data_IF_235198281160
#
_entry.id   IF_235198281160
#
_cell.length_a   1.000
_cell.length_b   1.000
_cell.length_c   1.000
_cell.angle_alpha   90.00
_cell.angle_beta   90.00
_cell.angle_gamma   90.00
#
_symmetry.space_group_name_H-M   'P 1'
#
loop_
_entity.id
_entity.type
_entity.pdbx_description
1 polymer ?
#
# COMPACT_ATOMS: atom_id res chain seq x y z
N UNK A 1 -13.83 -1.80 -7.10
CA UNK A 1 -15.23 -2.72 -7.82
C UNK A 1 -15.27 -4.16 -8.07
N UNK A 2 -14.56 -4.31 -9.39
CA UNK A 2 -14.25 -5.60 -9.97
C UNK A 2 -13.46 -6.62 -9.45
N UNK A 3 -12.50 -5.85 -9.18
CA UNK A 3 -11.40 -6.73 -7.99
C UNK A 3 -11.92 -7.54 -6.84
N UNK A 4 -12.57 -6.74 -5.86
CA UNK A 4 -13.33 -6.89 -5.10
C UNK A 4 -14.41 -8.87 -5.08
N UNK A 5 -14.21 -8.36 -6.67
CA UNK A 5 -15.78 -10.06 -6.79
C UNK A 5 -14.61 -10.93 -7.36
N UNK A 6 -14.08 -10.74 -8.09
CA UNK A 6 -12.75 -11.35 -8.38
C UNK A 6 -11.81 -11.98 -7.52
N UNK A 7 -11.60 -11.82 -5.94
CA UNK A 7 -10.77 -12.26 -5.00
C UNK A 7 -11.19 -13.57 -4.31
N UNK A 8 -12.96 -13.28 -4.47
CA UNK A 8 -13.88 -14.24 -3.92
C UNK A 8 -13.96 -15.52 -4.13
N UNK A 9 -13.12 -15.53 -6.00
CA UNK A 9 -13.31 -16.49 -6.52
C UNK A 9 -12.04 -17.71 -5.68
N UNK A 10 -12.25 -19.00 -5.38
CA UNK A 10 -11.54 -20.37 -5.30
C UNK A 10 -9.94 -20.38 -5.91
N UNK A 11 -8.92 -20.66 -5.19
CA UNK A 11 -7.94 -21.23 -6.28
C UNK A 11 -8.28 -21.77 -7.32
N UNK A 12 -7.46 -21.52 -8.60
CA UNK A 12 -7.53 -22.36 -10.24
C UNK A 12 -6.22 -22.78 -9.96
N UNK A 13 -5.93 -23.36 -11.20
CA UNK A 13 -4.73 -24.18 -11.83
C UNK A 13 -3.69 -22.89 -11.91
N UNK A 14 -4.28 -21.75 -12.55
CA UNK A 14 -3.23 -20.82 -13.13
C UNK A 14 -2.99 -19.50 -11.93
N UNK A 15 -3.46 -19.50 -10.68
CA UNK A 15 -3.93 -18.93 -9.64
C UNK A 15 -4.07 -20.32 -8.05
N UNK A 16 -2.66 -20.43 -7.73
CA UNK A 16 -2.58 -21.36 -6.98
C UNK A 16 -2.66 -20.70 -5.47
N UNK A 17 -2.46 -19.68 -5.02
CA UNK A 17 -2.96 -19.20 -4.17
C UNK A 17 -4.49 -18.17 -4.16
N UNK A 18 -5.02 -17.90 -5.22
CA UNK A 18 -6.25 -17.49 -5.20
C UNK A 18 -5.76 -15.99 -5.72
N UNK A 19 -6.89 -15.60 -6.08
CA UNK A 19 -7.01 -13.73 -6.70
C UNK A 19 -6.61 -12.74 -6.03
N UNK A 20 -6.24 -12.95 -4.72
CA UNK A 20 -6.06 -12.20 -3.40
C UNK A 20 -5.13 -10.94 -3.89
N UNK A 21 -3.98 -10.98 -4.72
CA UNK A 21 -3.15 -10.24 -5.05
C UNK A 21 -4.02 -9.46 -6.17
N UNK A 22 -4.91 -9.23 -6.23
CA UNK A 22 -5.72 -8.95 -7.80
C UNK A 22 -6.20 -7.42 -6.70
N UNK A 23 -6.61 -7.01 -5.58
CA UNK A 23 -7.12 -6.38 -5.03
C UNK A 23 -5.53 -5.21 -4.62
N UNK A 24 -4.54 -5.64 -4.52
CA UNK A 24 -3.64 -5.05 -4.07
C UNK A 24 -2.87 -4.11 -6.05
N UNK A 25 -2.95 -4.99 -6.55
CA UNK A 25 -2.91 -4.52 -8.22
C UNK A 25 -3.85 -3.35 -8.27
N UNK A 26 -5.50 -3.27 -7.80
CA UNK A 26 -6.18 -2.59 -8.13
C UNK A 26 -5.97 -1.26 -7.77
N UNK A 27 -5.35 -1.60 -5.94
CA UNK A 27 -5.07 -0.65 -4.85
C UNK A 27 -3.49 0.40 -5.64
N UNK A 28 -2.98 -0.40 -6.11
CA UNK A 28 -1.84 0.25 -6.89
C UNK A 28 -2.28 1.07 -8.19
N UNK A 29 -2.91 0.24 -9.06
CA UNK A 29 -3.22 1.29 -10.26
C UNK A 29 -4.32 2.64 -9.87
N UNK A 30 -4.76 2.75 -8.50
CA UNK A 30 -5.22 3.55 -7.98
C UNK A 30 -4.60 4.81 -7.60
N UNK A 31 -3.57 4.20 -7.13
CA UNK A 31 -2.56 4.76 -6.16
C UNK A 31 -1.75 5.16 -7.58
N UNK A 32 -1.50 5.16 -8.57
CA UNK A 32 -0.09 5.71 -10.25
C UNK A 32 -1.41 6.11 -10.44
N UNK A 33 -2.66 6.05 -10.81
CA UNK A 33 -3.46 7.11 -11.43
C UNK A 33 -3.54 8.74 -10.47
N UNK A 34 -3.77 8.78 -9.40
CA UNK A 34 -3.40 10.10 -8.37
C UNK A 34 -1.92 10.17 -8.18
N UNK A 35 -1.16 9.56 -8.16
CA UNK A 35 0.52 10.51 -8.64
C UNK A 35 0.28 10.75 -9.68
N UNK A 36 -0.29 10.29 -10.90
CA UNK A 36 0.04 10.84 -12.47
C UNK A 36 -0.99 11.99 -12.43
N UNK A 37 -2.23 11.88 -11.91
CA UNK A 37 -2.78 13.57 -11.33
C UNK A 37 -2.40 14.88 -11.08
N UNK A 38 -1.52 14.50 -9.72
CA UNK A 38 -0.52 14.67 -9.03
C UNK A 38 0.61 15.72 -9.94
N UNK A 39 1.29 14.75 -10.35
CA UNK A 39 2.17 15.41 -11.48
C UNK A 39 1.78 16.27 -12.66
N UNK A 40 0.20 15.92 -13.10
CA UNK A 40 -0.29 16.85 -14.14
C UNK A 40 -0.57 18.26 -13.62
N UNK A 41 -1.08 18.36 -12.52
CA UNK A 41 -1.58 19.33 -11.91
C UNK A 41 -0.09 20.35 -11.25
N UNK A 42 1.23 19.98 -11.14
CA UNK A 42 2.25 20.42 -10.82
C UNK A 42 2.96 20.72 -11.88
N UNK A 43 2.77 20.08 -13.28
CA UNK A 43 3.36 20.70 -14.30
C UNK A 43 2.26 21.49 -15.22
N UNK A 44 0.82 21.11 -14.39
CA UNK A 44 -0.09 22.79 -14.87
C UNK A 44 0.61 24.19 -14.25
N UNK A 45 0.51 23.92 -13.00
CA UNK A 45 1.18 25.16 -11.95
C UNK A 45 2.56 25.21 -12.13
N UNK A 46 3.25 24.97 -13.18
CA UNK A 46 4.45 25.46 -13.15
C UNK A 46 4.25 25.90 -14.67
N UNK A 47 3.24 25.71 -15.87
CA UNK A 47 3.35 26.26 -17.01
C UNK A 47 2.21 27.37 -16.76
N UNK A 48 1.24 27.57 -15.76
CA UNK A 48 0.89 28.88 -15.31
C UNK A 48 1.36 29.86 -14.77
N UNK A 49 2.58 29.57 -14.05
CA UNK A 49 3.59 30.61 -13.66
C UNK A 49 4.55 31.41 -14.49
N UNK A 50 4.32 30.34 -15.45
CA UNK A 50 5.27 31.20 -16.78
C UNK A 50 4.57 31.98 -17.76
N UNK A 51 3.47 31.60 -18.12
CA UNK A 51 2.79 32.24 -18.81
C UNK A 51 2.08 33.19 -18.83
N UNK A 52 1.75 33.55 -17.28
CA UNK A 52 0.70 34.95 -16.35
C UNK A 52 -0.79 34.82 -17.43
N UNK A 53 -1.12 33.36 -17.67
CA UNK A 53 -2.67 33.48 -18.08
C UNK A 53 -3.67 32.97 -17.43
N UNK A 54 -3.94 33.92 -16.53
CA UNK A 54 -5.23 34.24 -15.52
C UNK A 54 -6.79 33.92 -16.10
N UNK A 55 -7.01 33.28 -16.97
CA UNK A 55 -8.61 32.75 -17.78
C UNK A 55 -9.46 32.43 -16.73
N UNK A 56 -10.23 33.67 -16.29
CA UNK A 56 -11.45 33.59 -15.07
C UNK A 56 -12.91 32.81 -15.92
N UNK A 57 -12.36 31.37 -15.51
CA UNK A 57 -13.82 30.54 -16.10
C UNK A 57 -14.24 30.19 -14.91
N UNK A 58 -15.82 31.01 -14.87
CA UNK A 58 -16.68 30.75 -14.14
C UNK A 58 -17.58 29.35 -13.82
N UNK A 59 -17.21 28.39 -14.89
CA UNK A 59 -17.63 27.15 -15.18
C UNK A 59 -17.02 26.02 -13.79
N UNK A 60 -15.66 26.66 -13.74
CA UNK A 60 -14.77 25.86 -12.84
C UNK A 60 -15.04 25.82 -11.38
N UNK A 61 -15.78 27.44 -10.76
CA UNK A 61 -16.29 27.04 -9.79
C UNK A 61 -17.53 26.26 -9.66
N UNK A 62 -18.20 26.83 -10.16
CA UNK A 62 -19.94 25.51 -9.91
C UNK A 62 -19.14 23.87 -10.11
N UNK A 63 -18.65 23.89 -10.84
CA UNK A 63 -18.31 22.15 -11.02
C UNK A 63 -16.97 21.97 -9.40
N UNK A 64 -16.34 23.04 -9.04
CA UNK A 64 -15.92 22.47 -7.94
C UNK A 64 -16.26 22.11 -6.62
N UNK A 65 -17.71 23.32 -6.38
CA UNK A 65 -18.58 23.20 -5.60
C UNK A 65 -19.20 21.63 -5.62
N UNK A 66 -19.68 21.41 -6.87
CA UNK A 66 -20.59 20.53 -6.96
C UNK A 66 -19.77 19.24 -6.93
N UNK A 67 -18.71 18.97 -7.07
CA UNK A 67 -17.72 18.23 -7.41
C UNK A 67 -17.45 17.97 -5.50
N UNK A 68 -16.94 18.93 -4.43
CA UNK A 68 -16.99 19.23 -2.89
C UNK A 68 -17.93 18.48 -2.55
N UNK A 69 -19.24 19.13 -2.40
CA UNK A 69 -20.04 18.09 -2.12
C UNK A 69 -20.65 16.91 -2.34
N UNK A 70 -20.06 16.26 -3.24
CA UNK A 70 -20.28 15.13 -3.56
C UNK A 70 -18.99 14.17 -2.92
N UNK A 71 -18.13 14.58 -2.90
CA UNK A 71 -16.85 14.31 -2.26
C UNK A 71 -17.00 14.26 -0.78
N UNK A 72 -17.24 14.93 -0.33
CA UNK A 72 -17.62 15.33 1.30
C UNK A 72 -18.58 14.19 2.00
N UNK A 73 -19.52 13.88 1.20
CA UNK A 73 -20.69 12.39 1.92
C UNK A 73 -19.03 11.49 1.43
N UNK A 74 -18.56 11.30 0.74
CA UNK A 74 -17.57 9.95 -0.09
C UNK A 74 -16.77 9.82 1.58
N UNK A 75 -15.68 11.14 1.91
CA UNK A 75 -14.97 10.75 3.08
C UNK A 75 -15.89 11.17 4.14
N UNK A 76 -17.06 11.76 4.53
CA UNK A 76 -17.84 11.20 5.57
C UNK A 76 -18.04 10.13 5.76
N UNK A 77 -18.29 9.42 4.71
CA UNK A 77 -18.72 7.74 4.29
C UNK A 77 -17.71 6.93 4.83
N UNK A 78 -16.33 7.33 4.09
CA UNK A 78 -14.84 6.76 4.67
C UNK A 78 -14.04 6.98 5.84
N UNK A 79 -14.67 8.05 6.27
CA UNK A 79 -13.79 8.50 7.47
C UNK A 79 -13.06 7.14 8.36
N UNK A 80 -13.74 6.63 8.61
CA UNK A 80 -13.83 5.15 9.81
C UNK A 80 -12.34 4.73 8.96
N UNK A 81 -12.08 4.41 7.64
CA UNK A 81 -11.07 4.06 6.93
C UNK A 81 -9.71 4.92 6.70
N UNK A 82 -9.98 5.99 7.35
CA UNK A 82 -8.95 7.38 7.48
C UNK A 82 -7.93 7.53 8.85
N UNK A 83 -8.16 6.74 9.74
CA UNK A 83 -7.37 6.66 10.68
C UNK A 83 -6.96 4.76 10.73
N UNK A 84 -6.31 3.91 9.74
CA UNK A 84 -5.71 3.22 9.57
C UNK A 84 -4.14 3.92 8.63
N UNK A 85 -3.55 4.11 9.71
CA UNK A 85 -2.03 4.75 9.71
C UNK A 85 -0.64 3.80 9.88
N UNK A 86 -1.40 2.48 10.19
CA UNK A 86 -0.28 1.93 10.58
C UNK A 86 -0.48 0.44 10.53
N UNK A 87 -1.08 -0.26 10.02
CA UNK A 87 -1.23 -1.38 9.52
C UNK A 87 -2.60 -2.44 8.94
N UNK A 88 -2.03 -2.68 7.47
CA UNK A 88 -3.36 -3.21 6.63
C UNK A 88 -2.94 -4.21 7.38
N UNK A 89 -4.61 -5.04 7.57
CA UNK A 89 -4.74 -6.60 8.47
C UNK A 89 -5.46 -7.54 7.13
N UNK A 90 -6.13 -6.50 6.37
CA UNK A 90 -6.31 -7.34 4.86
C UNK A 90 -5.90 -6.61 3.69
N UNK A 91 -6.22 -7.45 2.89
CA UNK A 91 -6.27 -6.78 1.35
C UNK A 91 -7.82 -5.89 1.05
N UNK A 92 -8.39 -5.95 1.39
CA UNK A 92 -9.95 -5.32 1.02
C UNK A 92 -9.83 -3.71 1.81
N UNK A 93 -8.91 -3.82 3.16
CA UNK A 93 -8.28 -2.79 3.66
C UNK A 93 -7.69 -1.81 2.65
N UNK A 94 -6.76 -2.57 2.39
CA UNK A 94 -6.11 -1.57 1.42
C UNK A 94 -6.66 -1.20 -0.13
N UNK A 95 -7.92 -1.89 -0.23
CA UNK A 95 -8.59 -1.12 -1.36
C UNK A 95 -9.49 -0.75 -0.99
N UNK A 96 -10.21 -0.58 0.42
CA UNK A 96 -11.13 0.80 0.86
C UNK A 96 -10.69 2.36 0.92
N UNK A 97 -8.83 1.83 1.74
CA UNK A 97 -8.14 3.16 1.76
C UNK A 97 -7.87 4.02 0.99
N UNK A 98 -7.62 2.94 -0.52
CA UNK A 98 -7.21 3.63 -2.14
C UNK A 98 -8.95 4.57 -2.48
N UNK A 99 -9.66 3.83 -2.32
CA UNK A 99 -10.76 4.24 -2.69
C UNK A 99 -11.03 5.60 -1.82
N UNK A 100 -10.99 5.82 -0.46
CA UNK A 100 -10.82 6.76 0.71
C UNK A 100 -9.92 8.07 0.27
N UNK A 101 -8.51 7.21 -0.22
CA UNK A 101 -7.85 8.51 -0.53
C UNK A 101 -8.13 8.79 -2.21
N UNK A 102 -8.26 8.70 -2.93
CA UNK A 102 -8.78 9.05 -4.20
C UNK A 102 -10.23 10.18 -3.72
N UNK A 103 -11.46 9.73 -2.74
CA UNK A 103 -12.44 10.63 -2.77
C UNK A 103 -11.27 12.12 -1.90
N UNK A 104 -10.52 12.09 -1.07
CA UNK A 104 -9.98 12.84 -0.34
C UNK A 104 -8.86 13.34 -1.45
N UNK A 105 -8.43 13.03 -2.60
CA UNK A 105 -7.35 13.81 -3.50
C UNK A 105 -8.04 15.08 -4.31
N UNK A 106 -9.44 14.39 -4.26
CA UNK A 106 -10.61 15.16 -5.08
C UNK A 106 -11.12 16.29 -4.32
N UNK A 107 -11.36 16.17 -3.16
CA UNK A 107 -11.52 17.07 -2.25
C UNK A 107 -10.84 17.81 -1.82
N UNK A 108 -9.46 17.72 -1.70
CA UNK A 108 -8.56 18.41 -1.57
C UNK A 108 -8.36 19.81 -2.75
N UNK A 109 -7.95 18.84 -4.17
CA UNK A 109 -8.60 19.51 -5.41
C UNK A 109 -9.32 20.47 -5.41
N UNK A 110 -10.47 20.43 -5.33
CA UNK A 110 -11.73 21.17 -5.21
C UNK A 110 -11.71 22.13 -4.29
N UNK A 111 -11.15 21.82 -2.93
CA UNK A 111 -11.16 22.83 -2.13
C UNK A 111 -9.98 24.08 -2.86
N UNK A 112 -8.84 23.18 -3.60
CA UNK A 112 -8.00 24.61 -3.75
C UNK A 112 -8.13 25.48 -4.87
N UNK A 113 -9.19 24.84 -5.64
CA UNK A 113 -10.13 25.58 -6.41
C UNK A 113 -10.74 26.61 -6.24
N UNK A 114 -11.68 26.37 -5.31
CA UNK A 114 -12.81 27.52 -4.52
C UNK A 114 -11.38 28.22 -3.64
N UNK A 115 -10.75 27.92 -2.96
CA UNK A 115 -9.38 28.60 -2.36
C UNK A 115 -8.72 29.36 -3.24
N UNK A 116 -8.29 29.49 -4.22
CA UNK A 116 -7.51 30.49 -5.61
C UNK A 116 -8.71 31.20 -6.28
N UNK A 117 -10.56 30.69 -6.16
CA UNK A 117 -11.03 31.74 -6.66
C UNK A 117 -10.92 33.06 -5.41
N UNK A 118 -11.61 32.06 -4.25
CA UNK A 118 -11.73 33.31 -3.35
C UNK A 118 -10.71 34.42 -2.84
N UNK A 119 -9.21 34.08 -3.01
CA UNK A 119 -7.80 34.91 -3.30
C UNK A 119 -8.17 35.90 -4.26
N UNK A 120 -8.34 35.06 -5.57
CA UNK A 120 -8.34 36.53 -6.20
C UNK A 120 -9.13 37.24 -6.14
N UNK A 121 -10.68 37.25 -5.37
CA UNK A 121 -11.30 38.36 -5.08
C UNK A 121 -10.61 39.28 -4.31
N UNK A 122 -9.26 39.19 -3.38
CA UNK A 122 -8.78 39.54 -2.86
C UNK A 122 -7.73 40.52 -3.63
N UNK A 123 -7.40 39.91 -4.46
CA UNK A 123 -6.89 40.82 -5.10
C UNK A 123 -5.26 40.04 -5.19
N UNK A 124 -4.97 38.91 -5.02
CA UNK A 124 -3.73 37.82 -4.80
C UNK A 124 -3.60 37.76 -6.13
N UNK A 125 -2.33 38.42 -6.67
CA UNK A 125 -1.93 37.88 -8.29
C UNK A 125 -1.38 36.78 -8.05
N UNK A 126 -1.88 35.74 -8.97
CA UNK A 126 -1.26 34.44 -9.07
C UNK A 126 -1.93 33.28 -7.94
N UNK A 127 -2.65 34.02 -7.39
CA UNK A 127 -3.22 32.74 -6.24
C UNK A 127 -3.59 30.87 -6.92
N UNK A 128 -4.48 31.45 -8.02
CA UNK A 128 -4.30 29.80 -8.97
C UNK A 128 -3.83 29.29 -8.91
N UNK A 129 -2.51 29.72 -9.46
CA UNK A 129 -0.74 28.94 -9.42
C UNK A 129 -0.47 28.53 -8.55
N UNK A 130 -0.31 29.57 -7.10
CA UNK A 130 0.14 28.89 -5.77
C UNK A 130 -0.64 27.98 -5.09
N UNK A 131 -2.27 28.21 -5.56
CA UNK A 131 -3.40 26.99 -4.68
C UNK A 131 -2.95 25.46 -5.48
N UNK A 132 -2.78 25.52 -6.72
CA UNK A 132 -2.56 24.76 -7.82
C UNK A 132 -1.14 23.86 -7.26
N UNK A 133 -0.08 24.56 -7.10
CA UNK A 133 1.04 23.58 -6.80
C UNK A 133 0.89 23.47 -5.41
N UNK A 134 0.17 23.98 -3.98
CA UNK A 134 0.05 23.37 -3.25
C UNK A 134 -0.68 22.34 -3.20
N UNK A 135 -1.94 22.04 -3.55
CA UNK A 135 -2.93 21.13 -4.56
C UNK A 135 -2.11 19.82 -4.85
N UNK A 136 -1.25 20.08 -5.75
CA UNK A 136 -0.50 19.14 -6.36
C UNK A 136 0.23 18.22 -5.06
N UNK A 137 1.26 19.16 -4.63
CA UNK A 137 2.16 18.54 -3.17
C UNK A 137 0.82 17.88 -2.30
N UNK A 138 0.29 18.31 -1.86
CA UNK A 138 -0.60 17.56 -0.79
C UNK A 138 -1.34 16.39 -1.22
N UNK A 139 -1.74 15.91 -2.65
CA UNK A 139 -2.20 14.66 -3.25
C UNK A 139 -1.00 13.66 -3.44
N UNK A 140 0.21 14.20 -3.36
CA UNK A 140 1.62 13.63 -3.48
C UNK A 140 1.64 13.11 -2.11
N UNK A 141 1.78 13.66 -1.45
CA UNK A 141 1.70 13.72 0.13
C UNK A 141 1.03 12.84 0.46
N UNK A 142 -0.49 12.67 0.28
CA UNK A 142 -1.22 12.04 0.93
C UNK A 142 -1.49 10.38 0.07
N UNK A 143 -1.02 10.56 -1.31
CA UNK A 143 -0.91 9.22 -1.45
C UNK A 143 0.04 8.39 -1.80
N UNK A 144 1.56 9.39 -1.37
CA UNK A 144 2.87 8.28 -1.49
C UNK A 144 2.73 6.82 -0.97
N UNK A 145 2.24 6.96 0.93
CA UNK A 145 2.23 6.08 1.40
C UNK A 145 1.57 4.69 1.19
N UNK A 146 0.34 5.25 0.36
CA UNK A 146 -0.22 3.48 -0.01
C UNK A 146 0.03 3.07 -1.18
N UNK A 147 1.01 4.16 -2.42
CA UNK A 147 2.28 3.27 -3.38
C UNK A 147 2.74 2.84 -3.11
N UNK A 148 3.69 3.15 -1.73
CA UNK A 148 4.82 2.54 -0.93
C UNK A 148 4.69 1.13 -0.45
N UNK A 149 3.07 0.92 0.63
CA UNK A 149 2.63 0.08 0.84
C UNK A 149 2.36 -1.05 -0.08
N UNK A 150 1.51 -1.15 -1.73
CA UNK A 150 0.98 -1.40 -2.07
C UNK A 150 2.59 -2.22 -2.98
N UNK A 151 2.77 -1.05 -3.61
CA UNK A 151 4.51 -1.72 -4.33
C UNK A 151 5.45 -2.70 -3.76
N UNK A 152 5.54 -2.17 -2.27
CA UNK A 152 6.34 -3.45 -1.22
C UNK A 152 5.81 -4.55 -1.64
N UNK A 153 4.39 -4.50 -1.26
CA UNK A 153 3.97 -6.21 -1.42
C UNK A 153 4.31 -6.82 -2.51
N UNK A 154 3.59 -6.10 -3.30
CA UNK A 154 3.47 -6.44 -5.53
C UNK A 154 5.14 -6.91 -5.17
N UNK A 155 6.33 -6.47 -4.84
CA UNK A 155 7.95 -6.52 -4.78
C UNK A 155 7.72 -7.14 -3.81
N UNK A 156 7.38 -8.02 -3.41
CA UNK A 156 7.89 -9.31 -2.41
C UNK A 156 8.39 -9.05 -1.03
N UNK A 157 8.41 -7.42 -0.66
CA UNK A 157 8.81 -6.84 0.32
C UNK A 157 8.59 -7.94 1.85
N UNK A 158 9.68 -8.00 2.72
CA UNK A 158 9.82 -8.55 3.62
C UNK A 158 8.25 -7.52 4.84
N UNK A 159 7.88 -8.19 5.13
CA UNK A 159 6.42 -7.70 6.23
C UNK A 159 6.99 -6.65 7.12
N UNK A 160 6.52 -5.78 6.49
CA UNK A 160 6.47 -4.61 8.48
C UNK A 160 6.25 -4.90 8.87
N UNK A 161 4.95 -5.80 9.62
CA UNK A 161 4.72 -6.14 10.81
C UNK A 161 5.23 -6.74 11.62
N UNK A 162 6.09 -7.72 11.00
CA UNK A 162 7.27 -8.63 11.32
C UNK A 162 8.69 -8.18 11.19
N UNK A 163 9.14 -7.24 12.13
CA UNK A 163 10.16 -6.88 12.38
C UNK A 163 11.37 -7.70 11.87
N UNK A 164 12.22 -7.72 11.78
CA UNK A 164 13.58 -8.27 11.16
C UNK A 164 13.81 -8.84 12.68
N UNK A 165 13.80 -8.18 13.86
CA UNK A 165 14.00 -8.94 15.20
C UNK A 165 12.96 -10.10 15.38
N UNK A 166 12.29 -10.10 15.92
CA UNK A 166 11.41 -11.16 15.83
C UNK A 166 11.73 -12.69 14.80
N UNK A 167 11.46 -12.34 13.65
CA UNK A 167 12.51 -13.25 12.31
C UNK A 167 13.66 -13.60 12.94
N UNK A 168 14.23 -12.54 13.12
CA UNK A 168 16.11 -12.84 14.01
C UNK A 168 15.98 -13.72 15.26
N UNK A 169 14.78 -13.54 15.96
CA UNK A 169 15.13 -13.88 17.45
C UNK A 169 14.61 -15.58 16.95
N UNK A 170 13.04 -15.61 16.32
CA UNK A 170 12.83 -17.32 15.56
C UNK A 170 14.34 -18.17 15.03
N UNK A 171 14.89 -17.28 14.18
CA UNK A 171 15.78 -17.66 13.35
C UNK A 171 17.09 -18.55 14.72
N UNK A 172 17.24 -17.52 15.72
CA UNK A 172 18.08 -17.65 16.69
C UNK A 172 17.40 -18.98 17.43
N UNK A 173 16.20 -19.15 17.72
CA UNK A 173 16.05 -20.58 18.11
C UNK A 173 16.57 -21.82 17.44
N UNK A 174 15.87 -21.35 16.01
CA UNK A 174 15.98 -22.56 15.46
C UNK A 174 17.47 -23.16 15.55
N UNK A 175 18.76 -22.24 15.20
CA UNK A 175 19.77 -22.20 15.69
C UNK A 175 20.46 -22.81 16.79
N UNK A 176 19.57 -22.90 17.63
CA UNK A 176 20.20 -23.11 19.17
C UNK A 176 19.90 -25.02 19.39
N UNK A 177 19.27 -25.40 17.85
CA UNK A 177 18.56 -27.17 18.12
C UNK A 177 19.94 -27.74 18.04
N UNK A 178 20.31 -28.52 18.08
CA UNK A 178 21.09 -29.86 17.86
C UNK A 178 21.75 -30.34 16.89
N UNK A 179 22.60 -29.85 15.79
CA UNK A 179 22.69 -30.19 14.78
C UNK A 179 22.46 -29.39 13.37
N UNK A 180 22.02 -28.30 14.02
CA UNK A 180 21.38 -27.56 12.79
C UNK A 180 22.93 -26.04 12.99
N UNK A 181 23.67 -25.87 11.34
CA UNK A 181 24.40 -25.44 10.99
C UNK A 181 24.37 -23.63 10.52
N UNK A 182 23.77 -23.31 9.71
CA UNK A 182 23.38 -22.12 9.12
C UNK A 182 22.55 -22.16 8.51
N UNK A 183 20.74 -21.53 9.14
CA UNK A 183 19.45 -21.51 8.74
C UNK A 183 19.73 -20.34 7.97
N UNK A 184 18.85 -20.17 6.59
CA UNK A 184 18.82 -19.06 5.78
C UNK A 184 17.25 -19.07 5.53
N UNK A 185 16.92 -17.87 5.80
CA UNK A 185 15.37 -17.50 5.55
C UNK A 185 14.76 -16.40 4.87
N UNK A 186 14.20 -16.76 4.20
CA UNK A 186 13.50 -15.90 3.12
C UNK A 186 11.61 -15.39 3.47
N UNK A 187 11.36 -14.62 3.55
CA UNK A 187 9.87 -13.83 3.84
C UNK A 187 8.98 -13.09 3.34
N UNK A 188 8.18 -13.23 2.72
CA UNK A 188 7.36 -12.15 2.26
C UNK A 188 6.13 -11.76 2.10
N UNK A 189 5.47 -10.89 2.09
CA UNK A 189 3.99 -10.18 2.17
C UNK A 189 3.55 -10.59 1.28
N UNK A 190 2.45 -11.73 1.23
CA UNK A 190 2.05 -12.18 -0.19
C UNK A 190 0.48 -10.83 -0.48
N UNK A 191 -0.49 -10.65 0.50
CA UNK A 191 -1.35 -10.28 0.94
C UNK A 191 -1.21 -9.71 2.42
N UNK A 192 -1.44 -8.42 2.98
CA UNK A 192 -1.95 -7.91 4.07
C UNK A 192 -2.40 -9.04 5.09
N UNK A 193 -1.77 -9.14 5.92
CA UNK A 193 -1.61 -10.16 6.75
C UNK A 193 -1.63 -11.72 6.51
N UNK A 194 -1.59 -12.14 5.40
CA UNK A 194 -1.00 -13.61 4.83
C UNK A 194 0.57 -13.53 4.23
N UNK A 195 1.70 -13.46 5.55
CA UNK A 195 2.78 -13.95 4.82
C UNK A 195 3.07 -15.50 4.78
N UNK A 196 4.25 -15.37 3.61
CA UNK A 196 4.73 -16.63 3.06
C UNK A 196 6.39 -17.02 3.43
N UNK A 197 6.79 -18.05 3.70
CA UNK A 197 8.40 -18.24 4.04
C UNK A 197 8.47 -18.85 3.51
N UNK A 198 10.30 -19.40 2.97
CA UNK A 198 11.07 -20.46 2.59
C UNK A 198 12.10 -20.11 3.57
N UNK A 199 12.62 -21.80 4.07
CA UNK A 199 14.07 -22.02 4.79
C UNK A 199 14.42 -22.87 4.64
N UNK A 200 15.99 -22.31 4.47
CA UNK A 200 16.90 -23.69 4.26
C UNK A 200 17.66 -23.68 5.70
N UNK A 201 17.54 -24.97 5.98
CA UNK A 201 18.29 -25.15 7.30
C UNK A 201 19.74 -26.96 6.86
N UNK A 202 20.64 -26.05 6.85
CA UNK A 202 22.00 -27.59 7.09
C UNK A 202 21.75 -28.26 8.23
N UNK A 203 21.95 -29.47 7.79
CA UNK A 203 21.65 -30.16 9.15
C UNK A 203 23.21 -31.50 9.27
N UNK A 204 23.76 -31.50 10.45
CA UNK A 204 24.88 -32.77 10.44
C UNK A 204 24.02 -34.20 10.10
N UNK A 205 25.24 -35.04 9.54
CA UNK A 205 24.71 -36.15 9.41
C UNK A 205 23.87 -36.83 10.84
N UNK A 206 22.74 -38.19 10.72
CA UNK A 206 22.36 -38.41 12.26
C UNK A 206 21.09 -37.59 13.03
N UNK A 207 20.74 -36.18 12.24
CA UNK A 207 19.87 -35.53 12.57
C UNK A 207 18.58 -36.00 12.46
N UNK A 208 17.83 -36.23 13.51
CA UNK A 208 16.20 -36.44 13.55
C UNK A 208 15.34 -35.48 12.30
N UNK A 209 15.46 -35.26 11.21
CA UNK A 209 14.67 -34.43 10.65
C UNK A 209 13.48 -34.12 10.71
N UNK A 210 13.03 -35.31 11.21
CA UNK A 210 11.14 -35.04 11.03
C UNK A 210 11.09 -33.75 12.52
N UNK A 211 11.95 -34.38 13.88
CA UNK A 211 11.37 -33.91 14.88
C UNK A 211 11.85 -32.45 14.18
N UNK A 212 13.19 -32.02 13.77
CA UNK A 212 13.05 -30.90 13.42
C UNK A 212 11.89 -30.04 12.48
N UNK A 213 11.64 -30.93 11.50
CA UNK A 213 10.32 -29.67 10.58
C UNK A 213 9.59 -30.04 12.25
N UNK A 214 8.90 -30.33 12.45
CA UNK A 214 7.74 -30.75 13.23
C UNK A 214 8.33 -28.90 14.17
N UNK A 215 9.44 -28.95 15.14
CA UNK A 215 9.38 -27.80 15.73
C UNK A 215 9.46 -26.14 14.70
N UNK A 216 10.20 -26.12 13.80
CA UNK A 216 10.33 -25.30 12.62
C UNK A 216 8.90 -24.78 12.81
N UNK A 217 8.30 -25.45 12.21
CA UNK A 217 6.83 -25.23 11.91
C UNK A 217 6.04 -24.97 13.15
N UNK A 218 5.88 -25.36 14.50
CA UNK A 218 5.50 -24.50 15.12
C UNK A 218 6.01 -23.34 15.59
N UNK A 219 7.27 -22.60 15.73
CA UNK A 219 8.14 -21.66 15.93
C UNK A 219 7.27 -20.55 15.36
N UNK A 220 7.14 -20.75 13.75
CA UNK A 220 6.97 -20.15 12.38
C UNK A 220 4.82 -19.72 13.13
N UNK A 221 4.58 -21.00 12.62
CA UNK A 221 2.96 -21.05 13.23
C UNK A 221 2.63 -20.01 14.11
N UNK A 222 3.55 -20.34 15.33
CA UNK A 222 3.25 -19.19 16.94
C UNK A 222 2.94 -18.02 16.42
N UNK A 223 4.05 -17.35 15.55
CA UNK A 223 4.25 -15.73 15.17
C UNK A 223 3.08 -15.67 13.91
N UNK A 224 2.07 -16.42 13.01
CA UNK A 224 0.99 -16.15 12.59
C UNK A 224 1.36 -16.95 11.39
N UNK A 225 2.83 -17.44 11.05
CA UNK A 225 2.83 -17.84 9.22
C UNK A 225 2.43 -19.17 9.18
N UNK A 226 1.66 -19.36 8.37
CA UNK A 226 0.78 -20.57 8.14
C UNK A 226 1.78 -21.41 6.54
N UNK A 227 1.90 -20.70 5.40
CA UNK A 227 2.48 -21.28 4.38
C UNK A 227 4.50 -21.12 4.69
N UNK A 228 4.89 -22.19 5.01
CA UNK A 228 6.38 -22.00 5.50
C UNK A 228 6.72 -23.36 4.66
N UNK A 229 7.36 -23.41 3.65
CA UNK A 229 8.22 -24.26 2.92
C UNK A 229 9.88 -24.48 3.47
N UNK A 230 9.88 -25.66 4.25
CA UNK A 230 11.41 -25.91 4.80
C UNK A 230 11.74 -26.68 4.35
N UNK A 231 13.43 -26.49 3.62
CA UNK A 231 14.48 -27.37 3.28
C UNK A 231 15.31 -27.43 4.14
N UNK A 232 15.72 -29.12 4.55
CA UNK A 232 16.72 -29.64 5.08
C UNK A 232 17.95 -29.89 3.71
N UNK A 233 18.86 -29.58 4.04
CA UNK A 233 20.37 -29.91 2.83
C UNK A 233 21.09 -30.47 4.17
N UNK A 234 21.61 -31.56 3.74
CA UNK A 234 22.84 -32.37 4.20
C UNK A 234 23.96 -31.49 4.02
N UNK A 235 24.86 -31.60 4.96
CA UNK A 235 26.14 -30.87 5.48
C UNK A 235 26.88 -31.36 4.09
N UNK A 236 27.97 -30.43 2.98
CA UNK A 236 28.50 -31.21 2.21
C UNK A 236 29.87 -32.10 2.12
#
# INVERSE_FOLDING_TARGET
MIAMLYTKKSPDEFYTYGYKRMEILAALTNALFLLFLSFSLAVEALHAFVQDESEHKHYLIVSAVTNLLVNLLGVWFFRSYARIRITYRKAEDMNYHSIFLHVLADSIRSAGLILASWLLTLGVKNAETLCLGLVAIAVFLVVMPLFKATAGILLQMTPGTMSSSILNKCLRQIKSLEGVLEPRSRFWEMVPGFVVGSITVQVKAGTNEQKLLKHIHSVYNDIGIKDLTVQIDPQP
#
